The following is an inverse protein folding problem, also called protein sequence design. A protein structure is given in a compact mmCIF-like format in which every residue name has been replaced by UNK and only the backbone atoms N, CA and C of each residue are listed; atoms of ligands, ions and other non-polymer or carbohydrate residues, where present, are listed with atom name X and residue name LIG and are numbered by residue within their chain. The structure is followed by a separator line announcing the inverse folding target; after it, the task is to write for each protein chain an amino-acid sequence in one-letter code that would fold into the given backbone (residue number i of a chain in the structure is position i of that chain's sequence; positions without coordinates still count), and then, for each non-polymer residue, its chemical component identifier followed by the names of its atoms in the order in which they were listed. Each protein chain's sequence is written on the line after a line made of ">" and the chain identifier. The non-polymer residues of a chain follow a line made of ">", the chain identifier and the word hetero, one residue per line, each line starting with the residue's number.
data_IF_395386204884
#
_entry.id   IF_395386204884
#
_cell.length_a   1.000
_cell.length_b   1.000
_cell.length_c   1.000
_cell.angle_alpha   90.00
_cell.angle_beta   90.00
_cell.angle_gamma   90.00
#
_symmetry.space_group_name_H-M   'P 1'
#
loop_
_entity.id
_entity.type
_entity.pdbx_description
1 polymer ?
#
# COMPACT_ATOMS: atom_id res chain seq x y z
N UNK A 1 27.49 -19.13 -20.12
CA UNK A 1 27.30 -17.83 -20.65
C UNK A 1 26.58 -16.92 -19.28
N UNK A 2 27.37 -16.48 -18.48
CA UNK A 2 26.62 -16.08 -17.28
C UNK A 2 25.63 -14.30 -17.54
N UNK A 3 24.33 -14.78 -17.88
CA UNK A 3 23.19 -13.97 -17.81
C UNK A 3 23.62 -13.04 -16.68
N UNK A 4 23.78 -11.48 -17.27
CA UNK A 4 24.25 -10.65 -16.51
C UNK A 4 22.88 -10.11 -16.02
N UNK A 5 22.28 -10.75 -15.45
CA UNK A 5 20.35 -10.62 -15.45
C UNK A 5 20.68 -9.25 -14.15
N UNK A 6 19.97 -7.98 -14.63
CA UNK A 6 19.77 -6.83 -14.67
C UNK A 6 19.10 -6.66 -13.29
N UNK A 7 19.68 -5.84 -12.45
CA UNK A 7 19.22 -5.67 -11.16
C UNK A 7 17.64 -5.51 -10.72
N UNK A 8 16.80 -5.25 -12.16
CA UNK A 8 15.32 -5.04 -12.06
C UNK A 8 14.92 -6.53 -11.82
N UNK A 9 15.53 -7.37 -12.73
CA UNK A 9 15.07 -8.91 -13.01
C UNK A 9 15.78 -9.59 -11.80
N UNK A 10 16.71 -9.47 -11.07
CA UNK A 10 17.46 -9.86 -10.13
C UNK A 10 16.22 -9.65 -8.90
N UNK A 11 15.74 -8.71 -8.61
CA UNK A 11 14.97 -7.73 -7.33
C UNK A 11 13.57 -8.47 -7.84
N UNK A 12 12.95 -9.43 -9.05
CA UNK A 12 11.18 -10.00 -9.10
C UNK A 12 12.11 -11.39 -8.60
N UNK A 13 13.15 -11.45 -8.83
CA UNK A 13 13.40 -13.01 -8.71
C UNK A 13 13.34 -13.27 -7.09
N UNK A 14 13.92 -12.31 -6.42
CA UNK A 14 14.05 -12.50 -4.29
C UNK A 14 13.06 -12.14 -4.18
N UNK A 15 11.86 -11.22 -5.00
CA UNK A 15 10.59 -11.36 -4.76
C UNK A 15 9.55 -12.39 -4.58
N UNK A 16 9.64 -13.56 -6.03
CA UNK A 16 9.33 -15.05 -5.71
C UNK A 16 9.92 -15.89 -4.58
N UNK A 17 11.31 -15.85 -5.05
CA UNK A 17 11.44 -16.75 -3.46
C UNK A 17 11.57 -16.40 -2.10
N UNK A 18 11.24 -14.88 -1.96
CA UNK A 18 10.58 -14.77 -0.78
C UNK A 18 9.52 -15.19 -0.27
N UNK A 19 8.10 -15.15 -1.55
CA UNK A 19 7.22 -15.83 -1.22
C UNK A 19 7.28 -17.47 -0.89
N UNK A 20 8.31 -17.63 -1.64
CA UNK A 20 8.08 -19.22 -1.24
C UNK A 20 8.84 -19.53 0.16
N UNK A 21 9.80 -19.07 0.59
CA UNK A 21 10.30 -18.91 2.11
C UNK A 21 9.01 -18.58 3.14
N UNK A 22 8.56 -17.48 2.71
CA UNK A 22 7.33 -17.31 4.13
C UNK A 22 6.25 -18.62 3.40
N UNK A 23 5.88 -19.29 2.59
CA UNK A 23 4.94 -20.68 2.43
C UNK A 23 5.85 -21.57 3.52
N UNK A 24 7.19 -21.82 3.53
CA UNK A 24 8.06 -22.69 4.36
C UNK A 24 7.99 -22.37 5.56
N UNK A 25 7.39 -21.09 6.37
CA UNK A 25 7.73 -20.31 7.83
C UNK A 25 9.35 -19.89 7.76
N UNK A 26 10.45 -20.21 6.68
CA UNK A 26 11.69 -19.06 7.03
C UNK A 26 11.85 -17.93 6.80
N UNK A 27 10.98 -17.21 7.80
CA UNK A 27 11.06 -15.74 8.00
C UNK A 27 11.92 -15.22 7.76
N UNK A 28 12.69 -15.37 8.57
CA UNK A 28 14.15 -14.24 8.32
C UNK A 28 14.80 -14.39 7.12
N UNK A 29 14.85 -15.86 6.20
CA UNK A 29 15.38 -15.65 5.06
C UNK A 29 14.79 -14.66 3.77
N UNK A 30 13.23 -14.45 4.35
CA UNK A 30 11.93 -13.76 3.37
C UNK A 30 12.56 -12.78 3.40
N UNK A 31 12.88 -12.37 4.87
CA UNK A 31 12.65 -10.79 5.65
C UNK A 31 14.18 -10.23 4.47
N UNK A 32 15.31 -11.19 4.60
CA UNK A 32 16.52 -10.73 3.58
C UNK A 32 16.38 -10.70 2.73
N UNK A 33 15.70 -11.38 1.64
CA UNK A 33 14.97 -11.34 0.15
C UNK A 33 14.55 -10.45 -0.22
N UNK A 34 13.62 -9.79 0.88
CA UNK A 34 13.09 -8.62 0.03
C UNK A 34 13.70 -7.41 0.27
N UNK A 35 14.86 -7.52 1.84
CA UNK A 35 16.31 -6.40 1.57
C UNK A 35 16.94 -6.37 0.54
N UNK A 36 17.46 -7.19 0.17
CA UNK A 36 17.91 -7.45 -1.06
C UNK A 36 17.62 -6.65 -2.43
N UNK A 37 16.26 -7.26 -2.42
CA UNK A 37 15.12 -6.66 -3.91
C UNK A 37 15.27 -5.01 -3.55
N UNK A 38 14.94 -4.60 -2.14
CA UNK A 38 14.97 -2.97 -2.26
C UNK A 38 16.10 -2.77 -2.80
N UNK A 39 16.81 -2.81 -2.40
CA UNK A 39 18.65 -2.53 -2.58
C UNK A 39 19.11 -2.80 -4.11
N UNK A 40 18.63 -3.79 -4.89
CA UNK A 40 18.52 -4.11 -6.51
C UNK A 40 17.55 -3.40 -6.92
N UNK A 41 16.84 -2.79 -6.41
CA UNK A 41 15.97 -1.95 -7.40
C UNK A 41 16.54 -0.51 -7.01
N UNK A 42 17.12 0.09 -5.88
CA UNK A 42 17.90 1.30 -5.52
C UNK A 42 19.08 1.13 -6.97
N UNK A 43 19.90 0.40 -7.16
CA UNK A 43 20.68 0.06 -7.89
C UNK A 43 20.18 0.32 -9.44
N UNK A 44 18.53 -0.23 -9.92
CA UNK A 44 18.29 0.15 -11.30
C UNK A 44 17.56 1.60 -11.07
N UNK A 45 17.48 1.91 -10.02
CA UNK A 45 17.24 3.81 -10.25
C UNK A 45 18.26 4.71 -10.63
N UNK A 46 19.71 4.36 -9.82
CA UNK A 46 20.95 4.66 -10.17
C UNK A 46 21.23 4.58 -12.01
N UNK A 47 20.68 3.24 -12.61
CA UNK A 47 20.85 2.91 -13.92
C UNK A 47 19.94 3.54 -15.08
N UNK A 48 18.93 4.16 -14.42
CA UNK A 48 17.36 4.37 -15.40
C UNK A 48 17.42 6.13 -15.15
N UNK A 49 17.52 6.51 -16.55
CA UNK A 49 17.34 7.82 -16.58
C UNK A 49 15.87 8.23 -17.16
N UNK A 50 15.24 7.36 -16.72
CA UNK A 50 13.37 8.25 -17.32
C UNK A 50 12.46 8.05 -16.16
N UNK A 51 12.46 9.13 -15.25
CA UNK A 51 11.76 9.82 -14.44
C UNK A 51 10.26 9.05 -13.81
N UNK A 52 9.75 8.90 -15.09
CA UNK A 52 8.62 7.57 -14.97
C UNK A 52 8.69 6.44 -14.06
N UNK A 53 10.17 5.79 -15.15
CA UNK A 53 10.69 4.31 -14.16
C UNK A 53 11.02 5.02 -13.13
N UNK A 54 11.83 5.66 -12.75
CA UNK A 54 12.01 6.34 -11.11
C UNK A 54 10.97 5.95 -10.43
N UNK A 55 10.02 6.73 -10.77
CA UNK A 55 8.69 6.59 -9.74
C UNK A 55 8.46 5.09 -9.20
N UNK A 56 8.09 4.41 -10.80
CA UNK A 56 7.90 3.07 -10.97
C UNK A 56 8.52 1.84 -9.73
N UNK A 57 9.85 2.40 -10.15
CA UNK A 57 10.73 1.37 -9.52
C UNK A 57 11.09 2.07 -7.61
N UNK A 58 10.62 3.52 -7.06
CA UNK A 58 10.57 3.74 -6.06
C UNK A 58 9.34 3.42 -5.01
N UNK A 59 8.32 3.55 -6.29
CA UNK A 59 7.11 2.35 -5.25
C UNK A 59 7.29 0.74 -5.40
N UNK A 60 7.54 0.36 -6.14
CA UNK A 60 8.06 -0.77 -5.98
C UNK A 60 9.35 -1.46 -4.54
N UNK A 61 10.43 -0.54 -4.82
CA UNK A 61 10.98 -0.51 -3.38
C UNK A 61 10.24 -0.68 -1.85
N UNK A 62 9.31 0.68 -2.23
CA UNK A 62 8.09 0.81 -1.12
C UNK A 62 7.44 -0.49 -0.82
N UNK A 63 6.87 -0.91 -1.57
CA UNK A 63 6.04 -2.45 -1.59
C UNK A 63 6.84 -3.16 -0.93
N UNK A 64 8.48 -3.63 -1.19
CA UNK A 64 9.11 -4.39 -0.47
C UNK A 64 9.55 -4.13 1.09
N UNK A 65 10.15 -2.95 1.28
CA UNK A 65 9.80 -2.55 2.72
C UNK A 65 8.66 -2.66 3.55
N UNK A 66 7.66 -2.22 2.67
CA UNK A 66 6.51 -2.57 3.48
C UNK A 66 6.08 -4.14 4.09
N UNK A 67 6.27 -5.08 2.58
CA UNK A 67 6.69 -6.44 2.84
C UNK A 67 7.51 -6.92 3.88
N UNK A 68 8.65 -6.42 4.09
CA UNK A 68 9.35 -6.58 5.43
C UNK A 68 8.75 -6.90 6.58
N UNK A 69 8.53 -5.50 6.84
CA UNK A 69 6.97 -5.31 7.82
C UNK A 69 6.12 -6.40 8.24
N UNK A 70 4.93 -6.26 7.39
CA UNK A 70 4.49 -7.45 7.16
C UNK A 70 5.22 -8.94 8.02
N UNK A 71 5.76 -9.21 6.76
CA UNK A 71 6.59 -10.42 7.49
C UNK A 71 7.35 -10.51 9.27
N UNK A 72 7.80 -9.46 9.33
CA UNK A 72 8.29 -9.40 10.36
C UNK A 72 7.42 -9.77 11.68
N UNK A 73 6.10 -8.89 11.42
CA UNK A 73 5.28 -9.05 12.23
C UNK A 73 4.35 -10.50 12.45
N UNK A 74 3.86 -10.82 11.02
CA UNK A 74 3.41 -12.48 11.38
C UNK A 74 4.46 -13.43 12.14
N UNK A 75 5.39 -13.18 11.95
CA UNK A 75 6.67 -14.01 12.49
C UNK A 75 7.09 -13.70 14.18
N UNK A 76 6.73 -12.61 14.66
CA UNK A 76 6.38 -12.64 15.76
C UNK A 76 5.03 -12.90 16.26
N UNK A 77 4.33 -12.60 15.71
CA UNK A 77 2.64 -13.48 16.01
C UNK A 77 3.07 -14.73 16.05
N UNK A 78 3.45 -15.64 15.68
CA UNK A 78 4.30 -17.11 15.11
C UNK A 78 4.52 -17.04 16.17
N UNK A 79 6.10 -16.76 16.65
CA UNK A 79 6.71 -16.84 17.53
C UNK A 79 6.19 -16.45 19.37
N UNK A 80 5.35 -15.73 19.35
CA UNK A 80 4.47 -15.79 20.50
C UNK A 80 4.20 -17.07 20.62
N UNK A 81 2.79 -17.40 20.17
CA UNK A 81 2.30 -18.74 19.84
C UNK A 81 2.78 -19.91 20.27
N UNK A 82 3.76 -19.85 19.49
CA UNK A 82 4.97 -20.75 20.11
C UNK A 82 5.87 -21.26 20.94
N UNK A 83 5.27 -20.42 21.99
CA UNK A 83 6.16 -20.27 23.42
C UNK A 83 5.05 -20.73 24.52
N UNK A 84 5.02 -21.71 24.42
CA UNK A 84 3.69 -21.95 25.62
C UNK A 84 3.85 -21.47 26.71
N UNK A 85 3.13 -20.63 27.46
CA UNK A 85 2.99 -20.20 28.57
C UNK A 85 3.30 -21.29 29.81
N UNK A 86 4.08 -21.19 30.19
CA UNK A 86 4.40 -22.29 31.81
C UNK A 86 3.71 -21.48 32.82
N UNK A 87 2.59 -20.97 32.89
CA UNK A 87 1.83 -21.05 34.12
C UNK A 87 1.14 -22.35 34.58
N UNK A 88 2.24 -23.29 35.49
CA UNK A 88 1.36 -23.56 36.86
C UNK A 88 0.38 -23.11 37.76
N UNK A 89 -0.78 -24.32 37.74
CA UNK A 89 -1.70 -24.04 38.91
C UNK A 89 -1.17 -25.33 39.73
N UNK A 90 -0.56 -24.49 40.42
CA UNK A 90 -0.88 -25.49 41.75
C UNK A 90 -1.92 -25.52 42.58
N UNK A 91 -2.70 -26.62 42.67
CA UNK A 91 -3.86 -26.43 43.62
C UNK A 91 -3.73 -27.57 44.25
N UNK A 92 -3.17 -27.71 45.81
CA UNK A 92 -3.96 -28.07 46.86
C UNK A 92 -4.45 -29.58 46.84
N UNK A 93 -3.67 -30.34 47.32
CA UNK A 93 -4.05 -31.95 48.04
C UNK A 93 -4.90 -31.68 49.10
N UNK A 94 -5.76 -32.79 49.58
CA UNK A 94 -6.13 -33.12 50.60
C UNK A 94 -7.17 -34.70 50.42
N UNK A 95 -7.45 -35.55 50.24
CA UNK A 95 -8.95 -36.85 50.43
C UNK A 95 -9.13 -36.67 51.93
N UNK A 96 -10.35 -38.02 52.31
CA UNK A 96 -11.36 -38.65 51.75
C UNK A 96 -12.38 -38.92 52.57
N UNK A 97 -13.69 -39.38 52.14
CA UNK A 97 -15.10 -40.39 52.19
C UNK A 97 -15.94 -40.32 53.73
N UNK A 98 -16.61 -40.64 54.16
CA UNK A 98 -17.87 -41.71 52.70
C UNK A 98 -19.25 -41.50 53.17
N UNK A 99 -20.19 -42.52 52.81
CA UNK A 99 -21.29 -42.93 53.01
C UNK A 99 -22.70 -42.14 52.94
N UNK A 100 -23.76 -42.80 52.78
CA UNK A 100 -24.23 -43.98 51.96
C UNK A 100 -25.99 -43.73 51.34
N UNK A 101 -26.38 -45.20 50.95
CA UNK A 101 -28.23 -45.44 51.08
C UNK A 101 -28.90 -44.42 50.00
N UNK A 102 -29.11 -45.52 48.59
CA UNK A 102 -30.03 -46.50 48.53
C UNK A 102 -32.10 -45.54 48.32
N UNK A 103 -32.68 -45.41 47.10
CA UNK A 103 -34.21 -46.30 46.98
C UNK A 103 -34.67 -45.81 46.04
N UNK A 104 -34.75 -46.84 45.48
CA UNK A 104 -36.21 -47.66 44.46
C UNK A 104 -37.09 -46.25 43.21
N UNK A 105 -36.74 -46.88 42.29
CA UNK A 105 -38.12 -47.91 41.05
C UNK A 105 -39.36 -46.27 40.92
N UNK A 106 -39.53 -46.13 39.51
CA UNK A 106 -40.41 -46.61 38.88
C UNK A 106 -40.26 -46.39 37.37
N UNK A 107 -40.95 -47.40 36.75
CA UNK A 107 -41.40 -46.84 35.20
C UNK A 107 -40.88 -45.74 33.99
N UNK A 108 -40.94 -45.90 32.84
CA UNK A 108 -40.90 -47.48 31.66
C UNK A 108 -40.39 -47.32 30.60
N UNK A 109 -39.70 -48.20 29.80
CA UNK A 109 -39.91 -48.65 28.61
C UNK A 109 -39.90 -47.14 27.02
N UNK A 110 -38.79 -47.07 26.33
CA UNK A 110 -38.09 -48.52 25.24
C UNK A 110 -37.30 -48.33 24.65
N UNK A 111 -36.50 -49.20 24.48
CA UNK A 111 -34.65 -49.03 23.70
C UNK A 111 -35.45 -50.10 21.90
N UNK A 112 -34.73 -49.81 21.24
CA UNK A 112 -33.25 -50.65 21.19
C UNK A 112 -32.01 -49.55 20.99
N UNK A 113 -30.91 -49.69 21.49
CA UNK A 113 -29.58 -50.11 20.84
C UNK A 113 -29.13 -50.10 19.35
N UNK A 114 -28.50 -49.95 18.63
CA UNK A 114 -26.83 -49.33 18.67
C UNK A 114 -25.49 -49.53 17.68
N UNK A 115 -24.96 -48.99 17.50
CA UNK A 115 -23.30 -49.38 16.59
C UNK A 115 -23.57 -48.79 15.43
N UNK A 116 -22.69 -47.73 14.65
CA UNK A 116 -21.07 -47.15 15.37
C UNK A 116 -20.71 -46.28 13.61
N UNK A 117 -20.21 -45.58 14.13
CA UNK A 117 -19.06 -44.96 14.34
C UNK A 117 -18.29 -43.77 14.86
N UNK A 118 -17.71 -43.57 15.99
CA UNK A 118 -16.92 -42.17 15.27
C UNK A 118 -15.48 -42.45 14.60
N UNK A 119 -14.66 -41.89 14.07
CA UNK A 119 -13.60 -41.61 14.24
C UNK A 119 -13.45 -40.42 15.18
N UNK A 120 -12.99 -40.46 16.41
CA UNK A 120 -12.47 -39.37 17.02
C UNK A 120 -12.01 -38.60 17.05
N UNK A 121 -11.96 -37.25 17.56
CA UNK A 121 -10.73 -36.20 17.77
C UNK A 121 -10.48 -34.83 16.74
N UNK A 122 -11.88 -33.96 16.84
CA UNK A 122 -11.61 -32.76 17.23
C UNK A 122 -12.47 -31.93 18.62
N UNK A 123 -11.73 -32.34 19.48
CA UNK A 123 -12.47 -31.22 21.32
C UNK A 123 -10.91 -30.42 21.41
N UNK A 124 -10.45 -29.57 19.75
CA UNK A 124 -9.16 -28.61 20.09
C UNK A 124 -10.17 -27.51 20.57
N UNK A 125 -9.56 -27.39 22.14
CA UNK A 125 -10.09 -26.38 23.01
C UNK A 125 -10.41 -24.60 22.15
N UNK A 126 -11.61 -24.52 22.07
CA UNK A 126 -12.37 -23.41 22.03
C UNK A 126 -11.32 -22.17 22.83
N UNK A 127 -10.67 -21.12 21.58
CA UNK A 127 -9.66 -20.20 22.30
C UNK A 127 -10.87 -19.88 23.23
N UNK A 128 -10.32 -19.44 24.85
CA UNK A 128 -11.16 -18.91 26.04
C UNK A 128 -11.04 -17.74 25.52
N UNK A 129 -12.78 -17.22 25.30
CA UNK A 129 -13.49 -15.92 25.15
C UNK A 129 -13.10 -14.77 25.69
N UNK A 130 -12.55 -14.68 26.87
CA UNK A 130 -11.37 -13.93 27.72
C UNK A 130 -10.59 -13.44 27.09
N UNK A 131 -9.51 -14.48 26.35
CA UNK A 131 -8.55 -13.96 26.17
C UNK A 131 -8.41 -13.47 24.72
N UNK A 132 -9.82 -13.84 23.67
CA UNK A 132 -9.86 -13.23 22.26
C UNK A 132 -10.55 -11.92 22.51
N UNK A 133 -11.08 -11.58 23.79
CA UNK A 133 -12.07 -10.08 23.71
C UNK A 133 -10.67 -9.55 24.38
N UNK A 134 -9.57 -9.82 25.39
CA UNK A 134 -8.61 -8.80 25.19
C UNK A 134 -7.80 -9.08 24.49
N UNK A 135 -7.88 -9.65 23.29
CA UNK A 135 -6.55 -9.54 22.42
C UNK A 135 -7.00 -8.11 21.28
N UNK A 136 -8.65 -8.40 21.18
CA UNK A 136 -9.52 -7.64 20.19
C UNK A 136 -9.38 -5.78 20.83
N UNK A 137 -9.98 -6.04 22.38
CA UNK A 137 -9.74 -4.64 23.04
C UNK A 137 -8.24 -3.83 23.04
N UNK A 138 -7.46 -4.43 22.94
CA UNK A 138 -6.01 -3.91 22.79
C UNK A 138 -5.70 -4.06 21.50
N UNK A 139 -6.03 -4.59 20.52
CA UNK A 139 -5.82 -4.14 19.20
C UNK A 139 -6.93 -2.84 18.60
N UNK A 140 -8.34 -2.97 18.95
CA UNK A 140 -9.30 -1.93 18.79
C UNK A 140 -8.11 -0.42 19.66
N UNK A 141 -7.71 -0.54 20.84
CA UNK A 141 -6.55 0.38 21.74
C UNK A 141 -5.81 1.05 20.83
N UNK A 142 -5.33 0.10 20.19
CA UNK A 142 -4.24 0.44 19.35
C UNK A 142 -4.49 0.99 18.02
N UNK A 143 -5.27 0.44 17.38
CA UNK A 143 -5.58 1.18 16.14
C UNK A 143 -6.46 2.92 16.43
N UNK A 144 -6.82 2.73 17.65
CA UNK A 144 -7.56 3.67 18.23
C UNK A 144 -6.47 5.07 18.31
N UNK A 145 -5.21 4.85 18.47
CA UNK A 145 -4.45 5.94 19.05
C UNK A 145 -3.37 6.10 17.51
N UNK A 146 -2.91 5.15 16.54
CA UNK A 146 -2.66 5.31 14.97
C UNK A 146 -3.95 6.46 14.24
N UNK A 147 -4.84 6.01 14.44
CA UNK A 147 -5.77 7.04 13.73
C UNK A 147 -5.76 8.28 14.63
N UNK A 148 -6.25 8.87 16.06
CA UNK A 148 -5.51 9.87 16.21
C UNK A 148 -4.54 10.46 15.90
N UNK A 149 -3.09 9.56 15.95
CA UNK A 149 -1.78 9.99 15.30
C UNK A 149 -1.94 10.67 13.83
N UNK A 150 -2.89 10.43 13.02
CA UNK A 150 -3.27 10.35 12.03
C UNK A 150 -3.58 11.72 11.80
N UNK A 151 -4.87 11.60 12.58
CA UNK A 151 -5.93 12.83 12.49
C UNK A 151 -5.07 14.25 13.03
N UNK A 152 -4.25 13.89 13.63
CA UNK A 152 -3.39 15.04 14.41
C UNK A 152 -2.10 15.66 12.64
N UNK A 153 -1.96 14.56 12.27
CA UNK A 153 -1.12 14.97 11.22
C UNK A 153 -1.45 15.56 9.92
N UNK A 154 -3.03 15.19 10.21
CA UNK A 154 -3.62 15.58 8.89
C UNK A 154 -4.05 17.30 9.16
N UNK A 155 -4.15 17.32 10.11
CA UNK A 155 -4.49 18.66 10.44
C UNK A 155 -3.34 19.16 10.66
N UNK A 156 -2.17 19.51 11.19
CA UNK A 156 -1.35 19.94 10.79
C UNK A 156 -0.20 20.16 9.50
N UNK A 157 -1.22 19.60 8.74
CA UNK A 157 -0.34 19.72 7.12
C UNK A 157 -1.57 20.09 6.59
N UNK A 158 -2.59 20.45 6.76
CA UNK A 158 -3.74 21.56 6.61
C UNK A 158 -3.31 22.44 6.94
N UNK A 159 -2.61 22.92 7.80
CA UNK A 159 -2.67 24.56 8.71
C UNK A 159 -0.87 24.45 7.46
N UNK A 160 -0.09 23.95 7.83
CA UNK A 160 1.43 24.20 6.44
C UNK A 160 0.92 24.47 5.28
N UNK A 161 -0.49 23.51 4.82
CA UNK A 161 -0.56 24.20 3.01
C UNK A 161 -1.42 25.09 3.00
N UNK A 162 -2.18 25.51 3.93
CA UNK A 162 -2.90 27.11 3.67
C UNK A 162 -1.65 27.87 4.33
N UNK A 163 -0.34 27.71 5.01
CA UNK A 163 0.38 28.92 5.15
C UNK A 163 1.44 29.10 3.87
N UNK A 164 1.55 27.80 3.60
CA UNK A 164 2.52 27.59 1.81
C UNK A 164 1.81 28.35 0.87
N UNK A 165 0.57 28.05 0.66
CA UNK A 165 -0.28 28.54 -0.07
C UNK A 165 -0.52 30.42 0.10
N UNK A 166 -0.73 30.80 1.35
CA UNK A 166 -0.42 31.94 1.60
C UNK A 166 1.22 32.79 0.81
N UNK A 167 1.97 32.02 1.47
CA UNK A 167 3.58 32.80 1.13
C UNK A 167 3.57 32.16 -0.31
N UNK A 168 3.18 31.22 -1.33
CA UNK A 168 3.28 31.34 -2.61
C UNK A 168 2.85 32.72 -2.99
N UNK A 169 1.62 33.04 -2.59
CA UNK A 169 0.89 34.16 -3.03
C UNK A 169 1.39 35.32 -3.18
N UNK A 170 2.35 35.58 -1.66
CA UNK A 170 2.89 36.39 -1.64
C UNK A 170 4.15 36.88 -2.27
N UNK A 171 4.97 35.37 -2.48
CA UNK A 171 6.27 35.23 -3.32
C UNK A 171 5.83 35.48 -4.96
N UNK A 172 4.57 35.39 -5.41
CA UNK A 172 3.76 35.68 -6.37
C UNK A 172 3.35 37.10 -7.01
N UNK A 173 3.51 37.98 -5.69
CA UNK A 173 3.10 39.14 -5.95
C UNK A 173 4.61 40.08 -5.48
N UNK A 174 5.48 39.44 -5.16
CA UNK A 174 7.13 40.16 -5.09
C UNK A 174 7.44 40.06 -6.57
N UNK A 175 8.08 41.19 -6.92
CA UNK A 175 8.05 41.54 -8.50
C UNK A 175 9.87 41.04 -8.61
N UNK A 176 9.99 39.93 -8.63
CA UNK A 176 11.27 39.64 -8.82
C UNK A 176 11.36 38.50 -9.62
N UNK A 177 10.54 38.14 -10.29
CA UNK A 177 10.48 37.20 -11.49
C UNK A 177 9.99 38.08 -13.05
N UNK A 178 10.24 39.09 -13.49
CA UNK A 178 10.24 40.06 -14.57
C UNK A 178 11.44 40.22 -15.09
N UNK A 179 12.60 39.19 -15.49
CA UNK A 179 13.55 38.98 -16.10
C UNK A 179 14.33 38.39 -17.14
N UNK A 180 12.95 37.28 -16.89
CA UNK A 180 13.13 36.56 -18.26
C UNK A 180 11.74 36.32 -18.95
N UNK A 181 11.36 37.11 -19.78
CA UNK A 181 10.63 37.09 -20.97
C UNK A 181 10.31 38.49 -21.37
N UNK A 182 10.48 38.84 -22.58
CA UNK A 182 10.47 40.05 -23.39
C UNK A 182 9.42 39.69 -24.39
N UNK A 183 8.07 39.37 -24.10
CA UNK A 183 7.39 39.61 -24.88
C UNK A 183 5.64 39.74 -24.49
N UNK A 184 5.36 40.17 -23.39
CA UNK A 184 4.03 39.91 -22.89
C UNK A 184 3.43 41.65 -22.62
N UNK A 185 2.97 42.09 -23.78
CA UNK A 185 2.32 43.43 -23.73
C UNK A 185 1.03 43.26 -22.65
N UNK A 186 1.02 43.72 -22.08
CA UNK A 186 -0.20 44.13 -21.16
C UNK A 186 -1.51 44.69 -22.03
N UNK A 187 -2.22 44.08 -22.87
CA UNK A 187 -3.12 44.84 -23.07
C UNK A 187 -4.75 43.83 -23.24
N UNK A 188 -5.50 44.14 -22.14
CA UNK A 188 -6.66 45.12 -22.37
C UNK A 188 -7.75 45.89 -21.38
N UNK A 189 -7.71 47.21 -21.77
CA UNK A 189 -8.46 47.82 -21.10
C UNK A 189 -9.74 47.83 -21.76
N UNK A 190 -10.74 47.68 -21.61
CA UNK A 190 -12.16 47.36 -21.90
C UNK A 190 -13.19 48.89 -22.72
N UNK A 191 -12.21 49.52 -23.49
CA UNK A 191 -12.61 50.62 -24.00
C UNK A 191 -12.18 51.05 -25.45
N UNK A 192 -12.94 50.57 -26.59
CA UNK A 192 -13.13 51.75 -27.90
C UNK A 192 -13.44 50.61 -29.27
N UNK A 193 -14.34 50.51 -28.97
CA UNK A 193 -15.38 49.55 -30.53
C UNK A 193 -14.64 50.50 -31.53
N UNK A 194 -14.57 50.30 -32.92
CA UNK A 194 -14.73 50.60 -33.85
C UNK A 194 -13.40 50.67 -34.96
N UNK A 195 -13.31 49.57 -35.46
CA UNK A 195 -12.67 49.31 -37.25
C UNK A 195 -12.18 48.12 -37.15
N UNK A 196 -12.82 47.31 -38.93
CA UNK A 196 -12.88 46.05 -38.99
C UNK A 196 -11.83 45.20 -38.75
N UNK A 197 -11.45 43.93 -39.02
CA UNK A 197 -10.70 42.92 -38.74
C UNK A 197 -9.33 43.44 -39.75
N UNK A 198 -8.15 43.61 -38.93
CA UNK A 198 -6.83 43.36 -39.96
C UNK A 198 -6.47 41.67 -40.27
N UNK A 199 -6.07 41.71 -41.28
CA UNK A 199 -5.85 39.78 -41.26
C UNK A 199 -4.77 39.36 -40.04
N UNK A 200 -4.74 38.69 -39.67
CA UNK A 200 -4.20 38.08 -38.44
C UNK A 200 -3.01 37.19 -39.28
N UNK A 201 -1.81 37.76 -39.16
CA UNK A 201 -0.54 37.02 -38.89
C UNK A 201 -0.24 36.53 -38.26
N UNK A 202 -1.03 35.20 -38.34
CA UNK A 202 -0.47 33.85 -37.32
C UNK A 202 1.05 34.18 -37.83
N UNK A 203 1.79 33.56 -36.10
CA UNK A 203 3.30 32.91 -36.21
C UNK A 203 3.71 31.79 -37.44
N UNK A 204 4.27 32.07 -38.67
CA UNK A 204 4.27 30.89 -39.51
C UNK A 204 4.89 29.60 -38.94
N UNK A 205 3.79 28.88 -38.51
CA UNK A 205 4.07 27.35 -38.39
C UNK A 205 5.00 26.90 -40.00
N UNK A 206 6.56 26.73 -39.49
CA UNK A 206 7.62 26.57 -40.40
C UNK A 206 7.31 25.07 -40.51
N UNK A 207 6.40 24.80 -42.06
CA UNK A 207 6.08 23.50 -42.19
C UNK A 207 7.27 23.62 -43.42
N UNK A 208 7.89 22.44 -43.32
CA UNK A 208 8.30 21.92 -44.66
C UNK A 208 7.98 22.43 -45.79
N UNK A 209 8.93 22.83 -47.12
CA UNK A 209 8.07 23.40 -48.09
C UNK A 209 7.29 22.38 -49.09
N UNK A 210 7.61 20.57 -48.59
CA UNK A 210 7.00 19.26 -49.42
C UNK A 210 5.58 19.61 -49.40
N UNK A 211 4.85 20.06 -47.68
CA UNK A 211 3.63 19.46 -47.16
C UNK A 211 3.44 21.36 -47.68
N UNK A 212 3.86 22.76 -47.83
CA UNK A 212 3.36 23.72 -48.14
C UNK A 212 2.98 23.42 -49.69
N UNK A 213 3.37 22.88 -50.74
CA UNK A 213 2.49 22.27 -51.72
C UNK A 213 1.82 21.14 -52.11
N UNK A 214 1.77 20.33 -50.96
CA UNK A 214 0.61 19.30 -50.40
C UNK A 214 -0.63 20.10 -50.19
N UNK A 215 -0.48 21.16 -49.41
CA UNK A 215 -1.72 21.62 -48.96
C UNK A 215 -2.31 22.94 -50.11
N UNK A 216 -1.32 23.81 -50.81
CA UNK A 216 -1.44 24.27 -51.78
C UNK A 216 -2.05 23.22 -53.11
N UNK A 217 -2.04 22.21 -53.37
CA UNK A 217 -2.68 21.27 -54.75
C UNK A 217 -3.82 20.98 -53.89
N UNK A 218 -4.22 21.15 -52.64
CA UNK A 218 -5.15 20.10 -52.04
C UNK A 218 -6.52 21.11 -51.94
N UNK A 219 -6.21 22.62 -51.89
CA UNK A 219 -6.76 23.52 -52.09
C UNK A 219 -7.10 23.96 -53.46
N UNK A 220 -6.37 24.37 -54.56
CA UNK A 220 -6.57 24.53 -55.63
C UNK A 220 -7.45 23.28 -56.42
N UNK A 221 -7.51 22.01 -55.87
CA UNK A 221 -8.46 20.69 -56.10
C UNK A 221 -9.73 21.10 -55.13
N UNK A 222 -9.90 21.33 -54.16
CA UNK A 222 -11.32 21.77 -53.68
C UNK A 222 -11.97 22.92 -53.93
N UNK A 223 -11.21 24.06 -55.13
CA UNK A 223 -11.76 25.21 -55.33
C UNK A 223 -12.13 24.98 -56.95
N UNK A 224 -12.45 23.76 -57.94
CA UNK A 224 -12.58 23.26 -58.88
C UNK A 224 -13.62 22.12 -58.47
N UNK A 225 -14.63 21.75 -57.52
CA UNK A 225 -15.71 21.50 -57.82
C UNK A 225 -16.41 21.96 -57.05
#
# INVERSE_FOLDING_TARGET
>A
MELMESPLNRAHQCGRNANRLVAQGYYEEAISCHGEAADLLKEALLLTHNEQVKLSLELQRARHVQQQRLIKDTWKRVKIARKPSISSTKETSIPPAPSNAASKLTSSQSAPQCISQAPLRWSKAAKDDRTRLEEQSTAIADLRKVVAVLLLENEKLLEENESLKVENARLKRDPYADQQSPHLTPLLNPAEATQGPPPLDLPLLHLPPDLQEEIRLLWERESEV
#
